data_IF_311559584818
#
_entry.id   IF_311559584818
#
_cell.length_a   1.000
_cell.length_b   1.000
_cell.length_c   1.000
_cell.angle_alpha   90.00
_cell.angle_beta   90.00
_cell.angle_gamma   90.00
#
_symmetry.space_group_name_H-M   'P 1'
#
loop_
_entity.id
_entity.type
_entity.pdbx_description
1 polymer ?
#
# COMPACT_ATOMS: atom_id res chain seq x y z
N UNK A 1 -57.73 -45.75 -17.41
CA UNK A 1 -56.66 -45.09 -18.39
C UNK A 1 -56.84 -44.06 -19.35
N UNK A 2 -55.75 -42.85 -18.83
CA UNK A 2 -55.49 -42.19 -19.87
C UNK A 2 -56.57 -40.55 -19.67
N UNK A 3 -56.30 -39.71 -18.53
CA UNK A 3 -57.23 -38.54 -18.96
C UNK A 3 -55.70 -37.33 -19.49
N UNK A 4 -56.12 -36.55 -20.77
CA UNK A 4 -54.91 -36.04 -20.75
C UNK A 4 -54.11 -34.60 -20.56
N UNK A 5 -52.94 -34.31 -20.15
CA UNK A 5 -52.54 -33.43 -19.80
C UNK A 5 -52.82 -32.43 -19.68
N UNK A 6 -53.40 -30.98 -19.09
CA UNK A 6 -53.63 -30.05 -19.03
C UNK A 6 -52.71 -29.22 -19.41
N UNK A 7 -52.33 -28.29 -20.31
CA UNK A 7 -51.09 -27.31 -20.67
C UNK A 7 -50.94 -26.14 -19.43
N UNK A 8 -49.65 -25.84 -19.16
CA UNK A 8 -50.23 -24.68 -18.35
C UNK A 8 -50.13 -22.92 -18.95
N UNK A 9 -50.77 -22.70 -18.57
CA UNK A 9 -51.62 -21.16 -18.61
C UNK A 9 -50.11 -20.39 -19.03
N UNK A 10 -49.75 -19.44 -19.84
CA UNK A 10 -48.81 -18.46 -20.05
C UNK A 10 -48.93 -17.48 -19.30
N UNK A 11 -47.67 -17.06 -17.99
CA UNK A 11 -48.30 -15.83 -16.93
C UNK A 11 -47.33 -16.06 -15.93
N UNK A 12 -47.23 -17.64 -15.58
CA UNK A 12 -45.88 -17.63 -14.32
C UNK A 12 -44.93 -17.98 -14.18
N UNK A 13 -43.96 -17.36 -15.09
CA UNK A 13 -42.48 -17.52 -14.86
C UNK A 13 -42.03 -17.84 -13.47
N UNK A 14 -41.40 -18.61 -12.81
CA UNK A 14 -41.30 -18.69 -11.33
C UNK A 14 -39.79 -17.82 -11.30
N UNK A 15 -39.37 -17.93 -12.50
CA UNK A 15 -37.75 -16.67 -12.77
C UNK A 15 -38.20 -15.14 -12.40
N UNK A 16 -39.55 -14.83 -13.00
CA UNK A 16 -39.72 -13.60 -12.88
C UNK A 16 -40.21 -13.17 -11.06
N UNK A 17 -40.60 -14.38 -10.55
CA UNK A 17 -41.19 -13.99 -8.96
C UNK A 17 -39.47 -14.21 -8.06
N UNK A 18 -38.89 -15.20 -8.28
CA UNK A 18 -37.27 -14.99 -8.22
C UNK A 18 -36.62 -13.51 -7.96
N UNK A 19 -36.77 -13.06 -9.10
CA UNK A 19 -36.21 -11.55 -9.37
C UNK A 19 -36.68 -10.32 -8.33
N UNK A 20 -38.27 -10.45 -8.00
CA UNK A 20 -38.99 -9.49 -7.06
C UNK A 20 -38.10 -10.06 -5.26
N UNK A 21 -37.76 -10.86 -5.18
CA UNK A 21 -37.30 -10.97 -3.53
C UNK A 21 -35.93 -10.29 -3.34
N UNK A 22 -35.02 -9.72 -4.72
CA UNK A 22 -33.84 -9.54 -4.23
C UNK A 22 -34.08 -8.03 -4.14
N UNK A 23 -33.90 -7.42 -2.81
CA UNK A 23 -33.71 -6.07 -2.49
C UNK A 23 -32.58 -5.73 -2.79
N UNK A 24 -32.56 -4.00 -2.86
CA UNK A 24 -31.86 -3.56 -4.00
C UNK A 24 -30.63 -3.93 -3.42
N UNK A 25 -29.12 -4.88 -3.77
CA UNK A 25 -28.14 -4.51 -3.85
C UNK A 25 -27.79 -3.39 -3.12
N UNK A 26 -27.63 -2.11 -2.10
CA UNK A 26 -26.73 -1.16 -2.14
C UNK A 26 -26.00 -1.40 -2.47
N UNK A 27 -26.12 -0.75 -3.79
CA UNK A 27 -24.84 -0.21 -4.26
C UNK A 27 -23.59 0.15 -3.52
N UNK A 28 -22.77 -0.46 -3.38
CA UNK A 28 -21.70 -0.62 -2.24
C UNK A 28 -20.80 0.24 -3.02
N UNK A 29 -21.16 1.45 -2.42
CA UNK A 29 -20.43 2.93 -3.53
C UNK A 29 -18.62 2.40 -3.57
N UNK A 30 -18.84 1.73 -5.04
CA UNK A 30 -17.01 2.22 -5.19
C UNK A 30 -17.08 2.91 -6.33
N UNK A 31 -17.41 4.05 -5.83
CA UNK A 31 -16.41 5.35 -6.64
C UNK A 31 -15.04 4.50 -6.76
N UNK A 32 -14.60 4.00 -7.71
CA UNK A 32 -13.12 3.69 -7.81
C UNK A 32 -12.73 5.16 -8.17
N UNK A 33 -12.08 5.81 -7.53
CA UNK A 33 -11.44 6.71 -7.39
C UNK A 33 -10.75 7.21 -8.95
N UNK A 34 -11.51 8.27 -9.37
CA UNK A 34 -11.60 8.52 -10.66
C UNK A 34 -9.82 8.72 -10.76
N UNK A 35 -8.63 8.68 -11.49
CA UNK A 35 -7.40 8.79 -11.80
C UNK A 35 -6.32 8.12 -10.75
N UNK A 36 -6.30 6.93 -10.36
CA UNK A 36 -5.37 6.05 -9.67
C UNK A 36 -4.50 4.99 -10.74
N UNK A 37 -3.31 5.69 -10.92
CA UNK A 37 -2.98 4.61 -11.91
C UNK A 37 -1.60 4.19 -11.17
N UNK A 38 -1.71 3.00 -10.72
CA UNK A 38 -0.26 2.07 -9.92
C UNK A 38 0.43 2.14 -10.45
N UNK A 39 0.89 1.98 -11.62
CA UNK A 39 2.14 2.35 -12.33
C UNK A 39 2.58 3.74 -12.45
N UNK A 40 2.24 4.58 -12.25
CA UNK A 40 2.87 5.99 -12.23
C UNK A 40 3.04 6.54 -10.17
N UNK A 41 2.54 5.41 -9.82
CA UNK A 41 2.87 5.75 -8.26
C UNK A 41 3.85 4.76 -7.44
N UNK A 42 5.16 5.76 -6.91
CA UNK A 42 6.11 5.22 -6.99
C UNK A 42 5.92 4.55 -5.61
N UNK A 43 5.05 4.51 -5.30
CA UNK A 43 5.09 3.72 -3.87
C UNK A 43 4.52 1.74 -4.12
N UNK A 44 3.47 2.12 -5.45
CA UNK A 44 2.53 1.16 -5.89
C UNK A 44 4.15 0.47 -6.81
N UNK A 45 5.03 1.08 -6.95
CA UNK A 45 5.89 0.85 -8.26
C UNK A 45 7.07 -0.14 -7.20
N UNK A 46 7.06 0.28 -6.44
CA UNK A 46 8.21 -0.20 -5.09
C UNK A 46 7.63 -1.67 -4.85
N UNK A 47 6.30 -1.34 -4.40
CA UNK A 47 5.69 -3.20 -3.74
C UNK A 47 5.58 -3.77 -4.83
N UNK A 48 5.10 -3.51 -6.34
CA UNK A 48 5.53 -4.58 -7.07
C UNK A 48 6.85 -5.07 -7.58
N UNK A 49 7.79 -4.44 -7.36
CA UNK A 49 8.93 -4.46 -7.81
C UNK A 49 10.12 -5.81 -6.52
N UNK A 50 9.51 -5.48 -5.53
CA UNK A 50 9.92 -6.36 -4.32
C UNK A 50 8.88 -7.35 -4.42
N UNK A 51 7.45 -7.38 -4.86
CA UNK A 51 7.11 -8.78 -5.09
C UNK A 51 7.73 -9.76 -6.21
N UNK A 52 7.97 -9.20 -6.79
CA UNK A 52 8.95 -9.63 -8.55
C UNK A 52 10.14 -10.69 -8.03
N UNK A 53 10.07 -11.60 -7.20
CA UNK A 53 11.15 -12.30 -7.40
C UNK A 53 12.00 -12.78 -8.14
N UNK A 54 11.81 -12.65 -9.23
CA UNK A 54 12.08 -13.55 -10.39
C UNK A 54 12.95 -13.22 -11.17
N UNK A 55 13.71 -11.80 -10.73
CA UNK A 55 14.65 -11.28 -11.41
C UNK A 55 15.41 -10.04 -10.18
N UNK A 56 15.21 -10.81 -9.00
CA UNK A 56 15.76 -10.72 -7.75
C UNK A 56 17.53 -10.29 -8.18
N UNK A 57 18.43 -9.18 -7.90
CA UNK A 57 19.82 -9.39 -7.23
C UNK A 57 20.07 -11.02 -6.59
N UNK A 58 21.28 -11.53 -7.55
CA UNK A 58 21.65 -13.00 -7.03
C UNK A 58 21.87 -12.51 -5.76
N UNK A 59 22.91 -12.01 -4.50
CA UNK A 59 22.85 -11.90 -3.35
C UNK A 59 21.80 -10.92 -2.25
N UNK A 60 20.35 -10.78 -2.68
CA UNK A 60 19.52 -9.68 -2.25
C UNK A 60 19.86 -8.52 -1.69
N UNK A 61 21.17 -8.28 -1.99
CA UNK A 61 21.55 -7.07 -1.46
C UNK A 61 20.56 -5.60 -1.70
N UNK A 62 19.85 -5.66 -2.73
CA UNK A 62 19.17 -4.47 -2.81
C UNK A 62 17.97 -4.14 -1.89
N UNK A 63 17.35 -5.27 -1.74
CA UNK A 63 16.31 -6.02 -0.70
C UNK A 63 16.64 -5.60 0.10
N UNK A 64 17.64 -6.11 1.08
CA UNK A 64 18.41 -5.92 2.39
C UNK A 64 18.95 -4.00 2.18
N UNK A 65 19.23 -3.52 1.29
CA UNK A 65 19.83 -2.35 1.76
C UNK A 65 17.85 -1.27 1.72
N UNK A 66 17.05 -1.91 0.69
CA UNK A 66 15.59 -1.23 1.26
C UNK A 66 15.11 -1.10 2.02
N UNK A 67 14.88 -2.58 2.67
CA UNK A 67 14.21 -2.68 4.00
C UNK A 67 14.67 -2.72 4.97
N UNK A 68 16.21 -2.45 5.18
CA UNK A 68 17.30 -1.52 6.18
C UNK A 68 16.66 -0.23 6.72
N UNK A 69 16.58 0.38 5.32
CA UNK A 69 16.71 1.91 5.11
C UNK A 69 15.07 2.45 5.19
N UNK A 70 14.27 1.38 4.26
CA UNK A 70 12.51 1.86 4.27
C UNK A 70 11.86 1.72 5.85
N UNK A 71 11.16 2.51 5.78
CA UNK A 71 10.10 1.85 7.12
C UNK A 71 8.32 2.31 6.43
N UNK A 72 7.33 1.84 7.72
CA UNK A 72 5.97 1.74 6.77
C UNK A 72 5.76 3.30 6.82
N UNK A 73 6.35 3.70 7.80
CA UNK A 73 5.95 5.20 7.61
C UNK A 73 6.04 6.60 6.56
N UNK A 74 7.36 5.90 5.94
CA UNK A 74 7.48 6.49 4.82
C UNK A 74 6.99 6.53 3.49
N UNK A 75 5.54 6.30 3.47
CA UNK A 75 4.42 5.58 2.94
C UNK A 75 2.95 6.96 3.24
N UNK A 76 2.71 7.24 2.09
CA UNK A 76 1.52 8.28 2.39
C UNK A 76 0.53 7.59 2.48
N UNK A 77 0.27 6.21 1.66
CA UNK A 77 -0.94 5.49 1.66
C UNK A 77 -0.72 4.59 2.69
N UNK A 78 -1.71 4.51 3.59
CA UNK A 78 -1.72 3.82 4.88
C UNK A 78 -2.02 2.31 4.10
N UNK A 79 -2.49 1.81 2.98
CA UNK A 79 -2.51 0.78 2.69
C UNK A 79 -1.17 0.23 2.04
N UNK A 80 -0.39 0.77 1.12
CA UNK A 80 1.42 0.68 0.97
C UNK A 80 1.49 0.16 2.12
N UNK A 81 1.72 1.29 3.30
CA UNK A 81 2.55 1.12 4.37
C UNK A 81 1.94 -0.50 5.29
N UNK A 82 0.79 -0.68 4.74
CA UNK A 82 0.61 -2.08 5.45
C UNK A 82 1.10 -3.40 4.19
N UNK A 83 1.37 -3.40 3.20
CA UNK A 83 1.60 -4.71 1.97
C UNK A 83 3.20 -4.06 3.18
N UNK A 84 3.49 -2.99 2.50
CA UNK A 84 5.22 -3.09 3.09
C UNK A 84 5.57 -3.70 4.33
N UNK A 85 5.13 -3.82 5.10
CA UNK A 85 5.10 -3.94 6.79
C UNK A 85 5.06 -5.41 6.40
N UNK A 86 4.14 -6.50 5.63
CA UNK A 86 3.90 -7.79 5.18
C UNK A 86 5.60 -8.30 4.25
N UNK A 87 5.58 -7.19 3.82
CA UNK A 87 6.51 -7.70 2.43
C UNK A 87 7.91 -7.80 3.45
N UNK A 88 8.02 -6.91 4.58
CA UNK A 88 9.43 -6.75 5.53
C UNK A 88 9.49 -7.68 6.65
N UNK A 89 8.11 -8.39 6.80
CA UNK A 89 8.13 -9.51 7.72
C UNK A 89 8.99 -10.58 7.24
N UNK A 90 8.30 -11.36 5.88
CA UNK A 90 8.27 -12.28 5.25
C UNK A 90 9.91 -12.15 4.66
N UNK A 91 10.85 -11.36 3.86
CA UNK A 91 11.52 -11.01 3.83
C UNK A 91 12.38 -11.02 5.38
N UNK A 92 12.29 -10.45 6.56
CA UNK A 92 12.69 -11.03 7.65
C UNK A 92 12.89 -12.14 7.83
N UNK A 93 11.97 -13.01 7.96
CA UNK A 93 11.52 -14.28 8.38
C UNK A 93 12.02 -15.20 7.28
N UNK A 94 12.97 -14.87 6.44
CA UNK A 94 13.90 -15.60 5.04
C UNK A 94 12.38 -16.18 4.51
N UNK A 95 11.29 -16.02 4.16
CA UNK A 95 10.06 -16.53 3.51
C UNK A 95 9.99 -15.99 2.02
N UNK A 96 9.27 -16.74 1.17
CA UNK A 96 8.94 -15.75 -0.03
C UNK A 96 7.92 -14.59 0.04
N UNK A 97 8.71 -13.65 -0.65
CA UNK A 97 8.10 -12.42 -0.32
C UNK A 97 6.87 -11.96 -2.06
N UNK A 98 6.68 -13.02 -2.92
CA UNK A 98 6.21 -13.05 -3.83
C UNK A 98 4.48 -12.62 -3.58
N UNK A 99 3.40 -12.55 -4.85
CA UNK A 99 2.35 -11.63 -4.45
C UNK A 99 1.37 -12.93 -3.45
N UNK A 100 1.57 -14.35 -3.90
CA UNK A 100 0.90 -15.04 -3.51
C UNK A 100 0.95 -14.93 -1.72
N UNK A 101 2.34 -15.22 -1.69
CA UNK A 101 3.08 -15.01 -0.12
C UNK A 101 2.67 -13.96 0.86
N UNK A 102 2.70 -12.89 -0.14
CA UNK A 102 2.47 -11.92 0.81
C UNK A 102 0.39 -11.70 0.89
N UNK A 103 -0.31 -12.06 -0.29
CA UNK A 103 -1.37 -12.21 -0.15
C UNK A 103 -2.06 -13.55 0.84
N UNK A 104 -1.09 -14.44 1.05
CA UNK A 104 -1.34 -15.44 2.65
C UNK A 104 -0.97 -14.95 3.37
N UNK A 105 -0.16 -14.02 3.52
CA UNK A 105 0.36 -13.17 4.90
C UNK A 105 -1.26 -11.89 5.44
N UNK A 106 -1.28 -11.46 4.14
CA UNK A 106 -2.26 -10.60 4.81
C UNK A 106 -3.38 -11.44 5.34
N UNK A 107 -3.99 -12.37 4.93
CA UNK A 107 -5.15 -13.55 4.92
C UNK A 107 -5.01 -13.69 7.02
N UNK A 108 -3.76 -14.55 6.87
CA UNK A 108 -3.60 -14.34 8.02
C UNK A 108 -3.21 -13.39 9.31
N UNK A 109 -3.25 -12.44 8.85
CA UNK A 109 -3.21 -11.02 9.66
C UNK A 109 -4.46 -10.49 10.00
N UNK A 110 -5.96 -11.21 9.43
CA UNK A 110 -6.93 -10.91 9.40
C UNK A 110 -7.56 -10.10 8.38
N UNK A 111 -7.13 -10.61 7.23
CA UNK A 111 -7.64 -9.25 6.09
C UNK A 111 -8.05 -9.75 4.93
N UNK A 112 -8.98 -11.05 5.56
CA UNK A 112 -9.96 -12.31 4.73
C UNK A 112 -10.92 -11.55 4.44
N UNK A 113 -11.40 -10.49 5.76
CA UNK A 113 -13.33 -9.92 5.77
C UNK A 113 -12.94 -9.26 4.82
N UNK A 114 -14.57 -8.87 4.61
CA UNK A 114 -15.04 -7.68 3.66
C UNK A 114 -14.38 -6.37 3.63
N UNK A 115 -13.94 -5.95 5.30
CA UNK A 115 -13.63 -4.59 5.18
C UNK A 115 -11.64 -4.54 4.77
N UNK A 116 -11.95 -5.83 4.27
CA UNK A 116 -10.05 -6.12 3.72
C UNK A 116 -10.01 -6.00 1.88
N UNK A 117 -11.24 -6.14 1.61
CA UNK A 117 -11.61 -6.33 0.20
C UNK A 117 -10.75 -5.25 -0.50
N UNK A 118 -11.30 -4.17 -0.36
CA UNK A 118 -10.56 -2.99 -0.97
C UNK A 118 -9.08 -3.13 -0.82
N UNK A 119 -8.07 -3.31 0.33
CA UNK A 119 -6.80 -3.67 0.33
C UNK A 119 -6.23 -4.98 -0.95
N UNK A 120 -7.56 -5.72 -0.43
CA UNK A 120 -6.70 -7.02 -1.86
C UNK A 120 -7.23 -6.35 -3.61
N UNK A 121 -8.21 -5.76 -3.61
CA UNK A 121 -8.25 -5.41 -4.62
C UNK A 121 -6.76 -4.18 -4.85
N UNK A 122 -6.52 -3.41 -4.24
CA UNK A 122 -5.73 -2.86 -4.48
C UNK A 122 -3.74 -3.33 -4.50
N UNK A 123 -3.93 -4.26 -3.93
CA UNK A 123 -2.83 -5.49 -3.88
C UNK A 123 -2.97 -5.98 -5.37
N UNK A 124 -3.80 -6.50 -5.87
CA UNK A 124 -4.07 -6.91 -7.54
C UNK A 124 -3.55 -5.79 -8.33
N UNK A 125 -4.29 -4.66 -8.10
CA UNK A 125 -3.71 -3.48 -9.40
C UNK A 125 -2.46 -3.06 -9.26
N UNK A 126 -1.68 -3.08 -7.74
CA UNK A 126 0.02 -3.17 -7.78
C UNK A 126 0.90 -4.07 -8.34
N UNK A 127 0.51 -5.43 -8.04
CA UNK A 127 0.74 -6.73 -8.65
C UNK A 127 0.84 -6.36 -10.47
N UNK A 128 0.00 -6.16 -10.84
CA UNK A 128 -0.52 -5.84 -12.50
C UNK A 128 0.17 -4.44 -12.91
N UNK A 129 1.01 -3.68 -12.00
CA UNK A 129 1.68 -2.50 -12.45
C UNK A 129 2.86 -2.86 -13.37
N UNK A 130 3.54 -3.68 -13.74
CA UNK A 130 4.26 -4.43 -14.26
C UNK A 130 6.04 -3.82 -14.15
N UNK A 131 5.90 -3.17 -12.66
CA UNK A 131 7.39 -2.73 -12.32
C UNK A 131 8.61 -4.08 -11.88
N UNK A 132 9.38 -4.28 -12.43
CA UNK A 132 10.62 -4.96 -12.12
C UNK A 132 11.59 -5.01 -11.31
N UNK A 133 11.94 -6.08 -10.46
CA UNK A 133 12.77 -6.12 -9.42
C UNK A 133 14.17 -5.28 -9.36
N UNK A 134 14.88 -5.08 -10.66
CA UNK A 134 15.62 -4.84 -11.06
C UNK A 134 15.63 -2.58 -10.84
N UNK A 135 14.54 -2.00 -10.85
CA UNK A 135 14.41 -1.05 -10.56
C UNK A 135 13.96 -0.59 -9.10
N UNK A 136 13.92 -1.62 -8.13
CA UNK A 136 13.40 -1.78 -6.94
C UNK A 136 13.44 -0.15 -6.10
N UNK A 137 15.41 -0.45 -6.29
CA UNK A 137 16.24 0.75 -5.28
C UNK A 137 15.87 1.95 -6.25
N UNK A 138 15.35 2.45 -7.11
CA UNK A 138 14.71 3.86 -8.13
C UNK A 138 13.47 4.03 -7.52
N UNK A 139 12.88 3.14 -6.95
CA UNK A 139 11.31 3.25 -6.77
C UNK A 139 11.51 3.45 -5.03
N UNK A 140 12.40 2.90 -4.64
CA UNK A 140 12.36 2.80 -2.98
C UNK A 140 13.30 4.45 -2.99
N UNK A 141 14.21 4.79 -3.70
CA UNK A 141 14.59 6.51 -3.40
C UNK A 141 13.29 7.51 -3.65
N UNK A 142 12.49 7.15 -4.85
CA UNK A 142 11.44 8.00 -4.77
C UNK A 142 10.50 8.09 -3.46
N UNK A 143 10.26 6.76 -3.32
CA UNK A 143 9.58 7.20 -1.97
C UNK A 143 10.23 7.80 -0.57
N UNK A 144 11.34 7.80 -0.51
CA UNK A 144 12.12 8.15 0.79
C UNK A 144 12.18 9.33 -0.16
N UNK A 145 12.13 9.81 -0.97
CA UNK A 145 12.28 11.56 -1.10
C UNK A 145 11.06 12.34 -1.13
N UNK A 146 9.97 11.59 -1.39
CA UNK A 146 8.48 11.99 -1.18
C UNK A 146 8.18 11.92 0.20
N UNK A 147 8.81 11.50 1.28
CA UNK A 147 8.82 11.17 2.39
C UNK A 147 9.52 12.18 3.30
N UNK A 148 10.78 12.20 2.74
CA UNK A 148 11.80 13.70 2.87
C UNK A 148 10.48 14.91 2.85
N UNK A 149 10.11 15.43 1.58
CA UNK A 149 9.54 16.64 1.28
C UNK A 149 8.65 16.80 2.23
N UNK A 150 7.64 15.45 2.78
CA UNK A 150 6.10 15.29 3.62
C UNK A 150 6.59 15.65 5.29
N UNK A 151 7.77 15.70 5.29
CA UNK A 151 7.94 15.82 6.72
C UNK A 151 8.65 16.68 6.73
N UNK A 152 9.02 18.21 5.55
CA UNK A 152 9.19 19.59 5.83
C UNK A 152 8.09 19.80 5.70
N UNK A 153 6.96 19.81 5.77
CA UNK A 153 5.40 20.28 5.38
C UNK A 153 4.74 19.86 7.06
N UNK A 154 5.19 18.84 7.05
CA UNK A 154 4.76 18.62 8.92
C UNK A 154 5.47 19.31 9.23
N UNK A 155 7.29 19.39 9.81
CA UNK A 155 8.11 20.39 10.96
C UNK A 155 7.03 21.91 10.61
N UNK A 156 6.71 22.19 9.37
CA UNK A 156 6.76 23.73 9.24
C UNK A 156 4.97 23.78 9.72
N UNK A 157 4.12 23.01 9.98
CA UNK A 157 2.96 23.11 10.61
C UNK A 157 2.88 22.82 11.98
N UNK A 158 3.63 22.24 12.53
CA UNK A 158 4.24 21.36 14.06
C UNK A 158 4.66 23.45 14.47
N UNK A 159 5.88 24.00 13.87
CA UNK A 159 6.46 24.92 13.90
C UNK A 159 5.54 25.95 13.96
N UNK A 160 4.69 26.12 13.30
CA UNK A 160 3.28 27.39 13.26
C UNK A 160 2.27 26.98 14.31
N UNK A 161 2.28 25.67 14.50
CA UNK A 161 1.07 25.33 15.78
C UNK A 161 2.15 25.61 17.09
N UNK A 162 3.15 25.14 17.53
CA UNK A 162 3.76 25.57 18.51
C UNK A 162 4.30 27.43 18.85
N UNK A 163 4.10 27.85 17.47
CA UNK A 163 4.00 29.40 17.52
C UNK A 163 2.79 29.83 18.13
N UNK A 164 1.68 29.33 18.08
CA UNK A 164 0.27 29.77 18.38
C UNK A 164 0.28 29.43 20.17
N UNK A 165 0.59 27.92 20.42
CA UNK A 165 0.29 27.55 21.65
C UNK A 165 1.35 26.79 22.96
N UNK A 166 2.77 27.43 22.32
CA UNK A 166 3.04 26.28 23.09
C UNK A 166 4.03 27.54 24.48
N UNK A 167 4.69 27.42 25.51
CA UNK A 167 5.42 28.16 26.07
C UNK A 167 6.67 28.87 25.36
N UNK A 168 6.38 30.20 25.28
CA UNK A 168 7.99 31.01 24.63
C UNK A 168 9.22 30.22 24.64
N UNK A 169 9.08 29.84 26.13
CA UNK A 169 10.59 29.54 26.68
C UNK A 169 11.18 28.34 26.25
N UNK A 170 10.20 27.13 25.38
CA UNK A 170 10.05 26.18 24.92
C UNK A 170 10.38 26.36 23.61
N UNK A 171 9.73 27.36 23.05
CA UNK A 171 9.69 27.52 21.40
C UNK A 171 11.35 27.12 20.54
N UNK A 172 12.64 27.39 21.44
CA UNK A 172 13.49 26.86 20.84
C UNK A 172 13.92 25.89 20.50
N UNK A 173 13.99 25.37 21.85
CA UNK A 173 14.10 23.71 22.11
C UNK A 173 13.31 22.94 20.98
N UNK A 174 12.07 23.39 21.12
CA UNK A 174 10.99 22.55 20.09
C UNK A 174 12.05 22.90 18.66
N UNK A 175 11.69 24.54 17.79
CA UNK A 175 12.89 24.34 16.55
C UNK A 175 14.28 23.23 16.45
N UNK A 176 14.84 23.42 17.90
CA UNK A 176 15.83 22.82 18.05
C UNK A 176 15.50 21.03 17.15
N UNK A 177 14.37 20.85 18.19
CA UNK A 177 14.70 18.79 17.71
C UNK A 177 13.81 18.97 16.56
N UNK A 178 13.27 19.97 15.28
CA UNK A 178 12.58 19.58 14.31
C UNK A 178 14.08 19.88 13.76
N UNK A 179 14.62 20.87 13.94
CA UNK A 179 15.88 20.71 12.58
C UNK A 179 16.57 19.39 13.14
N UNK A 180 16.85 18.88 13.78
CA UNK A 180 17.72 17.82 14.07
C UNK A 180 16.95 16.74 13.72
N UNK A 181 15.80 16.43 13.66
CA UNK A 181 14.66 15.31 12.91
C UNK A 181 15.32 15.68 11.65
N UNK A 182 15.36 16.88 11.13
CA UNK A 182 15.47 17.06 9.75
C UNK A 182 16.57 16.77 9.23
N UNK A 183 17.51 16.88 9.50
CA UNK A 183 18.74 16.44 9.41
C UNK A 183 19.40 15.45 9.83
N UNK A 184 18.53 14.67 10.58
CA UNK A 184 18.55 13.16 10.45
C UNK A 184 17.49 12.30 9.10
N UNK A 185 16.94 12.76 8.64
CA UNK A 185 15.98 12.41 7.51
C UNK A 185 17.08 12.69 6.25
N UNK A 186 17.57 13.82 5.94
CA UNK A 186 18.55 14.06 5.36
C UNK A 186 19.63 12.99 5.22
N UNK A 187 20.48 12.97 5.93
CA UNK A 187 21.42 12.11 5.90
C UNK A 187 20.73 10.86 5.66
N UNK A 188 19.60 10.01 6.03
CA UNK A 188 19.13 9.04 5.29
C UNK A 188 18.70 9.32 3.97
N UNK A 189 18.36 9.71 3.39
CA UNK A 189 18.03 10.12 1.93
C UNK A 189 19.64 9.63 0.92
N UNK A 190 20.24 10.73 1.52
CA UNK A 190 21.88 11.11 0.95
C UNK A 190 22.59 9.45 0.74
N UNK A 191 22.43 8.99 2.49
CA UNK A 191 23.21 7.78 2.61
C UNK A 191 22.32 6.91 1.81
N UNK A 192 20.93 6.51 1.39
CA UNK A 192 20.39 5.93 0.50
C UNK A 192 20.75 6.19 -0.84
N UNK A 193 21.33 7.30 -1.42
CA UNK A 193 21.51 7.52 -2.58
C UNK A 193 22.78 7.18 -3.16
N UNK A 194 24.10 7.17 -2.37
CA UNK A 194 25.73 6.59 -2.35
C UNK A 194 25.32 5.17 -2.72
N UNK A 195 26.02 4.81 -4.04
CA UNK A 195 26.60 3.61 -4.26
C UNK A 195 26.52 2.21 -2.84
N UNK A 196 26.40 1.57 -2.71
CA UNK A 196 27.05 0.79 -2.06
C UNK A 196 28.76 0.58 -1.70
N UNK A 197 29.62 0.83 -1.10
CA UNK A 197 31.09 0.77 -0.79
C UNK A 197 31.25 -0.21 -0.81
N UNK A 198 32.10 -0.98 -1.64
CA UNK A 198 32.46 -2.22 -1.89
C UNK A 198 33.66 -2.73 -0.81
#
# INVERSE_FOLDING_TARGET
MNALRAVPTPGDDPAAQARADLAPVQDLDTEVEPGYDPATDPEAMLLCALMDVRNQSANGADVERITSTLTAADFEDPAHARMYGHIVDLITAGQPHDFASVTGALIRSGADGAKDAPLRKRLMGIVTAGAHSVAAVHYADNVLSQSYRRSFHIAGQRLTQAAEEAPEADLFDFMVELGTRQRAAFNRLNNFRQPPTS
#
